data_IF_531683005938
#
_entry.id   IF_531683005938
#
_cell.length_a   1.000
_cell.length_b   1.000
_cell.length_c   1.000
_cell.angle_alpha   90.00
_cell.angle_beta   90.00
_cell.angle_gamma   90.00
#
_symmetry.space_group_name_H-M   'P 1'
#
loop_
_entity.id
_entity.type
_entity.pdbx_description
1 polymer ?
#
# COMPACT_ATOMS: atom_id res chain seq x y z
N UNK A 1 -12.68 0.67 -11.20
CA UNK A 1 -12.14 0.69 -9.67
C UNK A 1 -10.64 0.24 -9.59
N UNK A 2 -9.81 1.34 -9.29
CA UNK A 2 -8.45 0.72 -8.62
C UNK A 2 -9.46 0.23 -7.47
N UNK A 3 -8.46 -0.85 -6.80
CA UNK A 3 -8.34 -1.86 -5.25
C UNK A 3 -7.87 -0.21 -4.36
N UNK A 4 -8.51 -0.33 -3.53
CA UNK A 4 -8.25 0.35 -2.39
C UNK A 4 -6.79 0.72 -1.76
N UNK A 5 -6.79 -1.36 -1.72
CA UNK A 5 -5.41 -1.65 -1.29
C UNK A 5 -4.29 -1.19 -1.86
N UNK A 6 -4.17 -1.37 -3.05
CA UNK A 6 -3.58 -0.94 -4.24
C UNK A 6 -3.03 0.76 -3.97
N UNK A 7 -3.93 1.75 -4.04
CA UNK A 7 -3.59 3.06 -3.71
C UNK A 7 -2.62 3.24 -2.25
N UNK A 8 -3.36 2.70 -1.16
CA UNK A 8 -3.10 3.06 -0.07
C UNK A 8 -1.55 2.34 -0.36
N UNK A 9 -1.12 1.23 -0.32
CA UNK A 9 0.15 0.74 -0.50
C UNK A 9 1.03 0.89 -1.52
N UNK A 10 0.74 1.64 -2.67
CA UNK A 10 1.30 2.61 -4.06
C UNK A 10 3.01 2.99 -2.98
N UNK A 11 3.62 2.71 -3.33
CA UNK A 11 5.38 3.01 -3.17
C UNK A 11 5.42 2.84 -1.79
N UNK A 12 4.86 1.73 -1.26
CA UNK A 12 5.43 1.06 -0.05
C UNK A 12 6.09 0.18 0.18
N UNK A 13 7.01 0.01 0.68
CA UNK A 13 7.70 -1.44 1.35
C UNK A 13 7.49 -2.12 2.68
N UNK A 14 7.15 -3.23 2.64
CA UNK A 14 7.12 -4.04 3.90
C UNK A 14 8.22 -4.20 4.67
N UNK A 15 8.13 -4.10 5.87
CA UNK A 15 8.93 -4.48 6.40
C UNK A 15 8.80 -5.59 7.54
N UNK A 16 8.91 -6.90 7.36
CA UNK A 16 8.55 -8.16 7.98
C UNK A 16 8.67 -8.22 9.20
N UNK A 17 9.67 -7.87 9.88
CA UNK A 17 9.79 -7.76 11.62
C UNK A 17 8.29 -6.50 11.69
N UNK A 18 8.11 -5.29 11.53
CA UNK A 18 7.59 -4.37 11.75
C UNK A 18 5.63 -5.41 11.55
N UNK A 19 5.53 -5.86 10.45
CA UNK A 19 4.63 -6.88 10.56
C UNK A 19 4.25 -7.86 11.45
N UNK A 20 4.89 -8.60 11.88
CA UNK A 20 5.03 -9.52 12.91
C UNK A 20 4.49 -8.56 14.17
N UNK A 21 5.45 -7.65 14.50
CA UNK A 21 4.98 -6.79 15.92
C UNK A 21 3.75 -6.31 15.63
N UNK A 22 3.18 -5.82 14.06
CA UNK A 22 1.64 -5.58 14.21
C UNK A 22 0.39 -6.71 14.55
N UNK A 23 0.72 -7.76 14.54
CA UNK A 23 0.21 -8.91 14.18
C UNK A 23 -0.12 -9.85 13.53
N UNK A 24 0.69 -9.21 12.03
CA UNK A 24 0.53 -10.74 11.00
C UNK A 24 0.99 -11.63 11.38
N UNK A 25 0.70 -12.34 11.08
CA UNK A 25 1.17 -14.41 10.98
C UNK A 25 1.52 -14.83 9.72
N UNK A 26 2.37 -15.44 10.18
CA UNK A 26 3.13 -16.22 8.97
C UNK A 26 2.00 -17.46 8.60
N UNK A 27 1.77 -17.67 7.18
CA UNK A 27 1.11 -18.62 7.29
C UNK A 27 1.53 -19.13 5.97
N UNK A 28 2.40 -20.13 5.44
CA UNK A 28 3.36 -20.95 4.39
C UNK A 28 4.29 -19.29 4.17
N UNK A 29 3.71 -19.37 2.90
CA UNK A 29 4.68 -18.01 2.26
C UNK A 29 4.15 -16.82 2.39
N UNK A 30 2.57 -16.43 3.14
CA UNK A 30 1.71 -15.27 3.05
C UNK A 30 1.63 -14.52 4.24
N UNK A 31 1.96 -13.75 4.76
CA UNK A 31 1.39 -12.66 5.70
C UNK A 31 -0.13 -12.57 5.57
N UNK A 32 -0.69 -13.20 6.65
CA UNK A 32 -1.96 -13.00 7.35
C UNK A 32 -2.15 -11.91 8.09
N UNK A 33 -3.20 -10.88 8.42
CA UNK A 33 -3.44 -10.03 8.94
C UNK A 33 -5.22 -10.37 9.40
N UNK A 34 -5.88 -10.38 10.58
CA UNK A 34 -7.43 -10.13 10.44
C UNK A 34 -7.67 -8.90 11.69
N UNK A 35 -7.93 -8.08 11.02
CA UNK A 35 -8.53 -6.76 12.37
C UNK A 35 -9.99 -6.53 12.27
N UNK A 36 -10.82 -6.50 13.16
CA UNK A 36 -12.23 -5.64 13.48
C UNK A 36 -11.70 -4.05 12.84
N UNK A 37 -12.82 -3.74 12.47
CA UNK A 37 -12.69 -2.46 11.74
C UNK A 37 -14.50 -1.71 12.04
N UNK A 38 -14.50 -0.27 12.07
CA UNK A 38 -15.69 0.54 11.86
C UNK A 38 -16.56 -0.58 13.51
N UNK A 39 -16.27 -0.08 14.07
CA UNK A 39 -16.93 -0.76 15.73
C UNK A 39 -16.90 -2.24 15.75
N UNK A 40 -16.34 -2.36 15.05
CA UNK A 40 -16.18 -4.26 14.80
C UNK A 40 -17.19 -4.70 13.83
N UNK A 41 -18.38 -3.97 13.79
CA UNK A 41 -18.90 -4.18 12.37
C UNK A 41 -18.50 -5.21 11.17
N UNK A 42 -17.33 -4.84 11.21
CA UNK A 42 -16.72 -5.36 10.15
C UNK A 42 -15.11 -6.12 10.16
N UNK A 43 -15.08 -7.47 9.53
CA UNK A 43 -13.40 -7.81 9.98
C UNK A 43 -13.00 -7.90 8.53
N UNK A 44 -11.46 -7.13 8.17
CA UNK A 44 -10.44 -7.39 7.05
C UNK A 44 -9.74 -8.54 7.99
N UNK A 45 -9.57 -9.39 6.40
CA UNK A 45 -8.58 -10.11 6.58
C UNK A 45 -7.56 -9.58 5.24
N UNK A 46 -6.31 -9.17 5.55
CA UNK A 46 -5.36 -9.07 4.14
C UNK A 46 -4.44 -10.14 4.07
N UNK A 47 -4.00 -10.25 3.28
CA UNK A 47 -3.55 -11.07 2.62
C UNK A 47 -2.21 -10.63 1.73
N UNK A 48 -0.42 -10.60 2.41
CA UNK A 48 0.19 -9.95 1.97
C UNK A 48 1.48 -11.25 1.19
N UNK A 49 1.63 -11.28 0.14
CA UNK A 49 2.96 -12.32 -0.60
C UNK A 49 3.87 -11.93 -0.46
N UNK A 50 4.88 -12.99 -0.91
CA UNK A 50 6.62 -12.25 -0.64
C UNK A 50 6.62 -11.25 -1.50
N UNK A 51 6.36 -10.95 -2.69
CA UNK A 51 6.38 -10.08 -3.93
C UNK A 51 5.83 -8.82 -3.10
N UNK A 52 5.19 -8.40 -2.12
CA UNK A 52 4.44 -7.49 -1.60
C UNK A 52 3.20 -7.10 -2.00
N UNK A 53 2.89 -7.64 -2.65
CA UNK A 53 1.36 -7.45 -3.23
C UNK A 53 0.36 -7.99 -2.12
N UNK A 54 -0.53 -7.09 -1.98
CA UNK A 54 -1.84 -7.16 -1.18
C UNK A 54 -3.26 -7.43 -1.82
N UNK A 55 -3.77 -8.30 -0.83
CA UNK A 55 -4.83 -8.80 -1.07
C UNK A 55 -6.07 -8.60 0.36
N UNK A 56 -6.87 -8.10 -0.07
CA UNK A 56 -7.88 -7.82 1.22
C UNK A 56 -9.35 -7.97 0.96
N UNK A 57 -9.68 -8.77 2.14
CA UNK A 57 -11.36 -9.24 2.49
C UNK A 57 -11.85 -7.99 2.96
N UNK A 58 -13.37 -8.20 2.74
CA UNK A 58 -13.93 -7.12 4.22
C UNK A 58 -14.87 -8.03 4.37
N UNK A 59 -15.63 -8.14 5.93
CA UNK A 59 -16.29 -9.40 6.11
C UNK A 59 -17.11 -8.70 6.52
N UNK A 60 -18.49 -8.96 6.88
CA UNK A 60 -19.47 -8.00 7.75
C UNK A 60 -19.57 -9.11 8.51
N UNK A 61 -19.32 -8.81 9.80
CA UNK A 61 -19.76 -9.83 11.85
C UNK A 61 -20.64 -10.12 11.46
N UNK A 62 -21.81 -9.79 10.63
CA UNK A 62 -22.99 -10.15 11.45
C UNK A 62 -23.35 -11.23 10.43
N UNK A 63 -23.41 -10.85 9.06
CA UNK A 63 -23.72 -11.85 8.04
C UNK A 63 -22.89 -13.00 7.45
N UNK A 64 -21.27 -12.73 8.06
CA UNK A 64 -20.29 -13.17 7.73
C UNK A 64 -19.95 -13.40 6.63
N UNK A 65 -20.72 -13.07 5.91
CA UNK A 65 -20.00 -12.61 4.07
C UNK A 65 -19.25 -11.53 3.89
N UNK A 66 -18.49 -11.78 2.45
CA UNK A 66 -17.88 -10.93 2.03
C UNK A 66 -18.62 -9.08 1.54
N UNK A 67 -18.16 -8.24 2.26
CA UNK A 67 -18.74 -7.07 2.02
C UNK A 67 -18.95 -6.35 0.88
N UNK A 68 -18.96 -7.15 -0.83
CA UNK A 68 -18.64 -6.83 -2.30
C UNK A 68 -18.77 -5.36 -2.30
N UNK A 69 -20.02 -4.95 -1.85
CA UNK A 69 -20.58 -3.39 -2.05
C UNK A 69 -19.48 -2.43 -2.24
N UNK A 70 -18.33 -2.55 -1.52
CA UNK A 70 -17.45 -1.57 -1.09
C UNK A 70 -16.07 -1.97 -2.51
N UNK A 71 -16.40 -2.39 -3.56
CA UNK A 71 -15.65 -2.74 -4.57
C UNK A 71 -16.61 -2.47 -5.55
N UNK A 72 -18.01 -1.98 -5.74
CA UNK A 72 -18.88 -1.77 -6.95
C UNK A 72 -18.68 -0.41 -6.75
N UNK A 73 -18.20 0.64 -7.72
CA UNK A 73 -18.25 2.27 -8.66
C UNK A 73 -19.78 2.35 -8.32
N UNK A 74 -20.77 1.48 -8.76
CA UNK A 74 -22.27 1.71 -8.58
C UNK A 74 -22.46 2.21 -6.86
N UNK A 75 -22.14 1.29 -6.26
CA UNK A 75 -22.80 1.55 -4.60
C UNK A 75 -22.17 2.90 -4.06
N UNK A 76 -22.81 4.28 -4.36
CA UNK A 76 -22.44 5.52 -3.64
C UNK A 76 -22.90 6.02 -2.80
N UNK A 77 -23.53 5.06 -2.01
CA UNK A 77 -24.64 5.05 -0.74
C UNK A 77 -23.70 5.25 0.55
N UNK A 78 -24.26 6.47 1.17
CA UNK A 78 -23.31 7.15 2.32
C UNK A 78 -22.74 6.38 3.10
N UNK A 79 -23.25 5.04 3.37
CA UNK A 79 -22.94 3.76 4.46
C UNK A 79 -21.61 3.07 3.60
N UNK A 80 -21.77 3.08 2.54
CA UNK A 80 -21.03 2.30 1.83
C UNK A 80 -19.39 3.25 1.91
N UNK A 81 -19.54 4.44 1.84
CA UNK A 81 -18.77 5.80 1.58
C UNK A 81 -18.00 5.71 2.48
N UNK A 82 -18.32 5.07 3.99
CA UNK A 82 -18.30 5.60 5.52
C UNK A 82 -17.86 4.13 5.71
N UNK A 83 -17.74 2.80 4.97
CA UNK A 83 -17.25 1.74 5.40
C UNK A 83 -15.96 1.59 4.62
N UNK A 84 -15.77 2.43 3.49
CA UNK A 84 -14.74 2.55 2.65
C UNK A 84 -13.63 3.60 3.04
N UNK A 85 -14.42 4.63 3.63
CA UNK A 85 -13.26 5.50 4.71
C UNK A 85 -12.77 5.18 5.74
N UNK A 86 -13.60 4.19 6.12
CA UNK A 86 -12.71 3.78 7.46
C UNK A 86 -11.74 2.46 7.17
N UNK A 87 -12.19 1.57 6.04
CA UNK A 87 -11.09 0.60 5.71
C UNK A 87 -10.14 1.68 4.77
N UNK A 88 -9.66 2.44 4.69
CA UNK A 88 -8.76 3.14 4.10
C UNK A 88 -8.28 3.57 4.98
N UNK A 89 -8.66 4.33 5.99
CA UNK A 89 -7.93 5.03 7.39
C UNK A 89 -6.98 3.44 8.06
N UNK A 90 -7.98 1.89 8.09
CA UNK A 90 -7.25 1.26 9.01
C UNK A 90 -5.85 0.43 7.40
N UNK A 91 -6.20 0.34 6.54
CA UNK A 91 -5.14 0.52 5.33
C UNK A 91 -4.00 1.24 5.87
N UNK A 92 -4.19 2.70 6.32
CA UNK A 92 -3.12 3.72 5.85
C UNK A 92 -2.71 3.39 7.70
N UNK A 93 -3.38 3.00 8.48
CA UNK A 93 -2.70 3.04 9.71
C UNK A 93 -1.33 1.72 9.79
N UNK A 94 -2.10 0.38 9.09
CA UNK A 94 -1.08 -0.43 8.80
C UNK A 94 0.45 -0.55 8.14
N UNK A 95 -0.11 0.64 6.72
CA UNK A 95 1.11 0.98 6.00
C UNK A 95 2.12 1.84 6.59
N UNK A 96 1.75 2.68 7.60
CA UNK A 96 2.13 3.60 8.20
C UNK A 96 3.31 2.44 9.33
N UNK A 97 2.59 1.40 10.12
CA UNK A 97 2.97 0.86 11.23
C UNK A 97 4.09 -0.08 10.61
N UNK A 98 3.95 -0.59 9.41
CA UNK A 98 4.60 -1.82 8.54
C UNK A 98 5.21 -1.52 7.42
N UNK A 99 5.21 -0.32 6.57
CA UNK A 99 5.88 -0.56 5.87
C UNK A 99 6.62 0.64 5.50
N UNK A 100 7.81 0.67 4.83
CA UNK A 100 8.80 2.48 4.27
C UNK A 100 8.33 2.87 3.52
N UNK A 101 8.26 4.28 2.94
CA UNK A 101 8.39 4.49 1.64
C UNK A 101 9.44 4.15 1.10
N UNK A 102 9.32 4.28 -0.12
CA UNK A 102 10.30 4.00 -1.27
C UNK A 102 9.83 4.97 -2.19
N UNK A 103 11.08 5.09 -3.14
CA UNK A 103 11.15 5.74 -4.25
C UNK A 103 10.04 5.17 -5.57
N UNK A 104 10.40 4.36 -5.95
CA UNK A 104 9.39 3.75 -7.13
C UNK A 104 8.99 2.48 -6.55
N UNK A 105 8.16 1.82 -7.53
CA UNK A 105 7.16 0.49 -7.24
C UNK A 105 8.45 -0.84 -7.07
N UNK A 106 9.77 -0.01 -8.20
CA UNK A 106 10.19 -2.00 -8.45
C UNK A 106 11.07 -1.49 -7.47
N UNK A 107 11.75 -2.68 -7.23
CA UNK A 107 12.88 -3.59 -6.15
C UNK A 107 13.74 -3.31 -6.73
N UNK A 108 14.39 -3.11 -8.25
CA UNK A 108 15.26 -2.94 -8.98
C UNK A 108 15.59 -1.92 -8.44
N UNK A 109 14.75 -0.81 -9.32
CA UNK A 109 14.76 1.03 -9.60
C UNK A 109 15.39 1.15 -7.87
N UNK A 110 14.47 0.99 -6.69
CA UNK A 110 15.21 1.24 -5.43
C UNK A 110 16.34 1.14 -5.23
N UNK A 111 16.93 -0.42 -5.83
CA UNK A 111 18.41 -0.80 -5.64
C UNK A 111 19.23 0.06 -6.24
N UNK A 112 18.55 0.47 -7.62
CA UNK A 112 19.70 1.35 -8.19
C UNK A 112 19.65 2.81 -7.73
N UNK A 113 18.57 3.25 -7.27
CA UNK A 113 18.43 4.54 -6.22
C UNK A 113 19.67 4.34 -5.44
N UNK A 114 19.48 3.44 -4.42
CA UNK A 114 20.75 3.51 -3.40
C UNK A 114 22.05 3.37 -3.77
N UNK A 115 22.38 2.45 -4.76
CA UNK A 115 23.67 2.19 -5.32
C UNK A 115 24.32 3.92 -5.48
N UNK A 116 23.46 4.68 -6.42
CA UNK A 116 23.38 5.71 -6.87
C UNK A 116 23.72 7.08 -5.86
N UNK A 117 22.78 6.94 -4.89
CA UNK A 117 22.89 7.79 -3.85
C UNK A 117 24.07 7.57 -3.30
N UNK A 118 24.52 6.16 -2.83
CA UNK A 118 25.95 5.93 -1.91
C UNK A 118 27.17 6.46 -2.50
N UNK A 119 27.22 6.09 -4.04
CA UNK A 119 28.12 6.51 -4.75
C UNK A 119 28.50 7.78 -5.31
N UNK A 120 27.70 8.28 -5.63
CA UNK A 120 27.62 9.66 -6.27
C UNK A 120 26.93 10.74 -5.53
N UNK A 121 26.34 10.58 -4.33
CA UNK A 121 25.39 11.72 -3.53
C UNK A 121 24.18 12.24 -4.17
N UNK A 122 23.65 11.35 -5.35
CA UNK A 122 22.74 12.36 -6.36
C UNK A 122 21.32 11.04 -6.02
N UNK A 123 20.29 12.13 -5.98
CA UNK A 123 18.83 11.59 -5.17
C UNK A 123 18.63 12.00 -7.26
N UNK A 124 17.18 11.29 -7.57
CA UNK A 124 16.17 11.00 -8.57
C UNK A 124 15.69 12.78 -8.21
N UNK A 125 15.72 13.08 -9.26
CA UNK A 125 14.30 14.09 -9.44
C UNK A 125 12.84 13.55 -10.08
N UNK A 126 11.80 14.23 -9.56
CA UNK A 126 10.82 13.70 -10.58
C UNK A 126 10.21 15.36 -11.32
N UNK A 127 10.77 15.04 -12.33
CA UNK A 127 10.42 16.30 -13.64
C UNK A 127 8.93 16.08 -13.73
N UNK A 128 8.02 15.21 -13.50
CA UNK A 128 6.77 14.75 -14.32
C UNK A 128 5.89 14.58 -13.09
N UNK A 129 5.97 14.65 -12.07
CA UNK A 129 5.62 14.66 -10.46
C UNK A 129 3.72 15.43 -10.53
N UNK A 130 3.46 16.28 -11.93
CA UNK A 130 2.63 16.86 -12.08
C UNK A 130 1.42 15.98 -13.18
N UNK A 131 2.23 15.34 -13.80
CA UNK A 131 1.33 14.14 -14.84
C UNK A 131 0.77 13.14 -14.49
N UNK A 132 -0.35 13.00 -13.94
CA UNK A 132 -0.98 11.91 -14.04
C UNK A 132 -0.18 10.20 -14.05
N UNK A 133 -0.23 10.44 -15.86
CA UNK A 133 0.54 9.43 -16.25
C UNK A 133 1.75 9.15 -16.00
N UNK A 134 2.83 9.96 -15.35
CA UNK A 134 4.40 10.20 -15.34
C UNK A 134 4.92 10.37 -14.10
N UNK A 135 3.92 10.33 -12.94
CA UNK A 135 4.21 10.97 -11.38
C UNK A 135 5.06 10.19 -10.57
N UNK A 136 4.96 9.13 -11.69
CA UNK A 136 6.28 7.65 -10.36
C UNK A 136 7.84 7.67 -11.29
N UNK A 137 7.63 8.73 -12.48
CA UNK A 137 9.16 8.88 -13.59
C UNK A 137 9.93 9.52 -12.95
N UNK A 138 11.19 9.07 -12.18
CA UNK A 138 12.30 9.22 -11.73
C UNK A 138 13.02 10.19 -12.93
N UNK A 139 13.93 11.18 -12.95
CA UNK A 139 15.82 11.02 -13.63
C UNK A 139 16.22 11.15 -12.64
N UNK A 140 17.64 10.63 -12.97
CA UNK A 140 18.81 10.79 -12.69
C UNK A 140 19.58 11.93 -13.15
N UNK A 141 20.16 12.83 -12.82
CA UNK A 141 20.80 14.22 -13.44
C UNK A 141 21.90 14.67 -12.99
N UNK A 142 22.93 14.74 -13.34
CA UNK A 142 24.52 15.10 -12.93
C UNK A 142 24.25 16.66 -12.39
N UNK A 143 24.61 16.85 -10.96
CA UNK A 143 24.50 18.09 -9.60
C UNK A 143 24.67 18.99 -10.24
N UNK A 144 25.81 19.40 -11.42
CA UNK A 144 26.47 20.18 -11.76
C UNK A 144 25.77 20.89 -12.97
N UNK A 145 24.80 20.46 -13.98
CA UNK A 145 24.74 20.62 -15.14
C UNK A 145 23.30 19.94 -15.34
N UNK A 146 22.55 19.91 -14.60
CA UNK A 146 21.06 18.71 -14.53
C UNK A 146 20.63 18.32 -15.52
N UNK A 147 21.82 17.54 -16.21
CA UNK A 147 21.89 16.41 -17.49
C UNK A 147 21.84 15.30 -17.28
#
# INVERSE_FOLDING_TARGET
MIPIEETVFSRKRWIESKMLAYGFHKANKTYILEKPFFDGDFKTVLSVTPKGQVTGKVIDTITQDEYYQLRQEAANGTYVNKVRSAYAALLTDIANACCGDVLFASPQANRLTQAILKRFQVNPDFPWEHSARYQSYGAFRHRSNRK
#
